data_IF_051854863310
#
_entry.id   IF_051854863310
#
_cell.length_a   1.000
_cell.length_b   1.000
_cell.length_c   1.000
_cell.angle_alpha   90.00
_cell.angle_beta   90.00
_cell.angle_gamma   90.00
#
_symmetry.space_group_name_H-M   'P 1'
#
loop_
_entity.id
_entity.type
_entity.pdbx_description
1 polymer ?
#
# COMPACT_ATOMS: atom_id res chain seq x y z
N UNK A 1 12.13 30.06 9.83
CA UNK A 1 13.30 30.10 9.56
C UNK A 1 14.42 30.64 10.10
N UNK A 2 15.73 30.11 10.50
CA UNK A 2 16.14 30.29 10.45
C UNK A 2 17.82 29.71 10.14
N UNK A 3 18.74 30.87 9.36
CA UNK A 3 20.07 30.23 8.68
C UNK A 3 21.29 30.58 9.18
N UNK A 4 21.97 29.82 9.93
CA UNK A 4 23.34 29.80 10.51
C UNK A 4 24.05 29.47 9.68
N UNK A 5 25.05 30.21 9.75
CA UNK A 5 26.81 29.91 9.31
C UNK A 5 27.27 29.15 10.33
N UNK A 6 27.61 28.25 9.72
CA UNK A 6 28.74 27.59 10.79
C UNK A 6 30.11 28.05 10.64
N UNK A 7 30.80 28.25 12.02
CA UNK A 7 32.00 28.68 11.95
C UNK A 7 32.91 27.74 11.41
N UNK A 8 33.93 27.81 10.46
CA UNK A 8 35.16 26.91 10.28
C UNK A 8 34.16 25.46 9.75
N UNK A 9 34.14 25.92 7.92
CA UNK A 9 34.10 24.38 7.06
C UNK A 9 32.17 23.76 7.54
N UNK A 10 31.66 24.22 8.40
CA UNK A 10 30.19 23.82 8.37
C UNK A 10 29.46 24.97 7.55
N UNK A 11 28.91 24.21 6.28
CA UNK A 11 28.31 25.70 5.70
C UNK A 11 26.78 25.08 6.42
N UNK A 12 25.93 26.10 5.57
CA UNK A 12 24.67 26.44 5.83
C UNK A 12 23.97 25.98 6.40
N UNK A 13 23.14 26.03 7.75
CA UNK A 13 22.07 24.82 8.26
C UNK A 13 21.17 25.94 8.34
N UNK A 14 19.91 24.85 7.28
CA UNK A 14 18.48 25.86 8.06
C UNK A 14 17.42 24.92 8.59
N UNK A 15 17.05 25.70 10.24
CA UNK A 15 16.06 24.79 10.98
C UNK A 15 14.53 25.24 10.43
N UNK A 16 14.30 24.53 9.77
CA UNK A 16 12.89 24.61 9.67
C UNK A 16 12.16 22.97 10.35
N UNK A 17 11.49 22.84 11.92
CA UNK A 17 10.58 21.93 12.52
C UNK A 17 9.29 21.94 11.42
N UNK A 18 9.61 20.26 11.23
CA UNK A 18 7.97 19.95 10.36
C UNK A 18 8.10 19.88 8.98
N UNK A 19 9.62 20.07 8.24
CA UNK A 19 9.96 20.52 6.97
C UNK A 19 8.93 21.38 5.76
N UNK A 20 8.16 22.37 6.59
CA UNK A 20 6.95 23.41 5.51
C UNK A 20 7.55 24.45 4.42
N UNK A 21 8.99 24.42 4.45
CA UNK A 21 9.63 25.16 3.17
C UNK A 21 10.52 24.39 2.81
N UNK A 22 10.96 22.88 3.27
CA UNK A 22 11.89 22.23 2.42
C UNK A 22 11.29 21.14 2.03
N UNK A 23 11.83 20.99 0.67
CA UNK A 23 11.35 19.41 -0.21
C UNK A 23 12.76 18.25 -0.16
N UNK A 24 12.44 17.50 0.65
CA UNK A 24 13.12 16.29 0.95
C UNK A 24 12.97 15.68 -0.49
N UNK A 25 12.46 15.64 -1.26
CA UNK A 25 12.56 14.74 -2.37
C UNK A 25 11.75 15.15 -3.66
N UNK A 26 12.05 14.93 -4.87
CA UNK A 26 11.30 14.86 -6.15
C UNK A 26 10.65 13.56 -6.71
N UNK A 27 9.79 14.09 -6.51
CA UNK A 27 8.75 12.88 -7.03
C UNK A 27 8.12 13.31 -8.46
N UNK A 28 7.59 12.37 -8.91
CA UNK A 28 6.93 12.45 -10.14
C UNK A 28 5.28 11.93 -10.11
N UNK A 29 5.06 11.56 -8.87
CA UNK A 29 3.55 10.50 -8.91
C UNK A 29 2.34 11.34 -9.19
N UNK A 30 2.63 12.26 -7.63
CA UNK A 30 1.30 13.31 -7.47
C UNK A 30 1.72 14.56 -7.76
N UNK A 31 0.79 15.67 -8.31
CA UNK A 31 1.00 17.20 -8.24
C UNK A 31 -0.21 17.53 -7.56
N UNK A 32 -0.13 18.22 -6.59
CA UNK A 32 -1.30 18.86 -5.76
C UNK A 32 -1.10 20.51 -6.02
N UNK A 33 -1.97 21.02 -5.79
CA UNK A 33 -2.13 22.58 -5.87
C UNK A 33 -3.34 23.07 -5.04
N UNK A 34 -2.79 23.47 -3.68
CA UNK A 34 -3.74 23.62 -2.63
C UNK A 34 -4.90 24.75 -2.71
N UNK A 35 -4.44 25.59 -3.47
CA UNK A 35 -5.11 27.15 -3.98
C UNK A 35 -5.77 26.88 -4.69
N UNK A 36 -5.61 26.27 -5.86
CA UNK A 36 -6.60 26.20 -6.86
C UNK A 36 -7.34 24.98 -6.81
N UNK A 37 -6.99 23.98 -5.77
CA UNK A 37 -7.49 22.54 -5.54
C UNK A 37 -7.32 22.01 -6.72
N UNK A 38 -6.14 21.57 -7.31
CA UNK A 38 -5.70 20.64 -8.36
C UNK A 38 -5.38 19.51 -7.24
N UNK A 39 -5.51 18.24 -8.35
CA UNK A 39 -5.11 17.10 -7.77
C UNK A 39 -4.91 16.00 -8.72
N UNK A 40 -3.16 15.98 -9.21
CA UNK A 40 -2.99 14.95 -10.62
C UNK A 40 -2.25 13.97 -9.91
N UNK A 41 -2.78 12.72 -10.59
CA UNK A 41 -1.81 11.31 -10.49
C UNK A 41 -0.85 11.16 -11.84
N UNK A 42 0.00 11.39 -12.00
CA UNK A 42 0.98 11.19 -13.17
C UNK A 42 0.92 11.94 -14.08
N UNK A 43 0.01 13.05 -13.88
CA UNK A 43 -0.55 14.23 -15.03
C UNK A 43 -1.90 14.36 -14.89
N UNK A 44 -2.82 13.40 -14.76
CA UNK A 44 -4.14 12.76 -14.92
C UNK A 44 -4.99 13.85 -13.60
N UNK A 45 -5.85 14.16 -14.19
CA UNK A 45 -6.60 15.12 -13.07
C UNK A 45 -7.21 13.74 -12.27
N UNK A 46 -7.80 13.92 -11.13
CA UNK A 46 -8.25 13.09 -9.89
C UNK A 46 -9.58 12.52 -10.53
N UNK A 47 -10.58 13.45 -11.11
CA UNK A 47 -11.77 13.81 -11.47
C UNK A 47 -12.13 12.45 -12.60
N UNK A 48 -11.13 12.63 -13.33
CA UNK A 48 -11.36 11.68 -14.77
C UNK A 48 -10.81 10.47 -14.14
N UNK A 49 -9.73 10.38 -13.36
CA UNK A 49 -9.45 8.80 -12.81
C UNK A 49 -10.83 8.38 -11.94
N UNK A 50 -11.59 9.25 -11.26
CA UNK A 50 -12.51 8.80 -10.29
C UNK A 50 -13.92 8.39 -11.15
N UNK A 51 -14.03 8.46 -12.31
CA UNK A 51 -15.10 8.46 -13.21
C UNK A 51 -15.05 7.47 -14.33
N UNK A 52 -13.40 6.93 -14.60
CA UNK A 52 -13.53 6.41 -15.99
C UNK A 52 -12.50 4.94 -15.54
N UNK A 53 -11.90 5.00 -14.40
CA UNK A 53 -11.05 4.30 -14.34
C UNK A 53 -11.11 3.31 -13.04
N UNK A 54 -10.39 2.30 -12.76
CA UNK A 54 -10.67 1.34 -11.60
C UNK A 54 -10.03 1.49 -10.67
N UNK A 55 -9.78 0.44 -9.54
CA UNK A 55 -8.66 0.76 -8.50
C UNK A 55 -7.76 0.16 -8.85
N UNK A 56 -7.39 -0.90 -9.72
CA UNK A 56 -6.54 -1.84 -9.72
C UNK A 56 -5.67 -0.99 -10.99
N UNK A 57 -6.27 -0.07 -11.89
CA UNK A 57 -5.87 0.50 -13.27
C UNK A 57 -4.70 1.73 -12.28
N UNK A 58 -5.77 2.44 -11.38
CA UNK A 58 -5.15 3.49 -11.08
C UNK A 58 -3.64 3.28 -9.91
N UNK A 59 -3.68 1.89 -9.27
CA UNK A 59 -2.67 1.43 -8.46
C UNK A 59 -1.87 1.40 -9.52
N UNK A 60 -1.67 0.27 -10.72
CA UNK A 60 -0.62 0.42 -11.74
C UNK A 60 -0.15 1.87 -12.39
N UNK A 61 -0.81 2.52 -12.48
CA UNK A 61 -0.37 3.89 -12.84
C UNK A 61 0.42 4.67 -11.83
N UNK A 62 0.16 4.38 -10.71
CA UNK A 62 0.95 5.26 -9.65
C UNK A 62 2.47 4.17 -8.97
N UNK A 63 2.50 3.29 -9.47
CA UNK A 63 3.69 2.76 -9.32
C UNK A 63 4.88 2.32 -10.91
N UNK A 64 3.83 2.33 -12.23
CA UNK A 64 4.62 2.19 -12.97
C UNK A 64 4.57 3.71 -13.74
N UNK A 65 4.05 4.24 -13.51
CA UNK A 65 3.72 5.58 -14.15
C UNK A 65 2.75 5.95 -15.38
N UNK A 66 2.51 5.03 -15.82
CA UNK A 66 1.38 4.92 -17.41
C UNK A 66 0.60 4.24 -16.79
N UNK A 67 -0.99 4.40 -17.90
CA UNK A 67 -1.98 3.71 -17.76
C UNK A 67 -1.62 2.04 -18.07
N UNK A 68 -2.28 1.10 -18.11
CA UNK A 68 -1.63 -0.04 -18.89
C UNK A 68 -2.18 -0.38 -19.97
N UNK A 69 -1.89 -1.49 -20.73
CA UNK A 69 -2.73 -1.76 -21.87
C UNK A 69 -3.31 -3.10 -21.04
N UNK A 70 -4.59 -3.41 -22.16
CA UNK A 70 -6.03 -4.17 -21.34
C UNK A 70 -5.23 -5.34 -21.11
N UNK A 71 -3.96 -5.98 -22.04
CA UNK A 71 -3.55 -7.39 -21.63
C UNK A 71 -2.72 -6.78 -20.60
N UNK A 72 -1.77 -5.83 -19.47
CA UNK A 72 -1.20 -5.39 -18.79
C UNK A 72 -2.14 -5.50 -17.67
N UNK A 73 -3.20 -5.05 -17.46
CA UNK A 73 -4.28 -5.02 -16.80
C UNK A 73 -4.83 -5.95 -16.03
N UNK A 74 -5.16 -7.33 -17.44
CA UNK A 74 -5.76 -8.58 -17.02
C UNK A 74 -4.39 -9.56 -16.41
N UNK A 75 -3.35 -9.33 -16.74
CA UNK A 75 -2.27 -9.91 -15.95
C UNK A 75 -1.97 -9.15 -15.17
N UNK A 76 -2.14 -7.81 -14.71
CA UNK A 76 -1.79 -7.80 -13.33
C UNK A 76 -3.14 -8.21 -12.12
N UNK A 77 -4.31 -7.98 -12.90
CA UNK A 77 -5.29 -8.02 -11.62
C UNK A 77 -5.37 -9.33 -11.40
N UNK A 78 -5.03 -10.65 -12.66
CA UNK A 78 -4.49 -12.06 -12.48
C UNK A 78 -3.50 -12.24 -10.94
N UNK A 79 -2.45 -11.78 -11.11
CA UNK A 79 -1.47 -11.54 -10.21
C UNK A 79 -1.66 -11.10 -9.16
N UNK A 80 -2.86 -10.13 -8.72
CA UNK A 80 -3.38 -9.64 -7.47
C UNK A 80 -4.06 -11.02 -7.09
N UNK A 81 -5.11 -11.41 -7.87
CA UNK A 81 -6.24 -12.27 -7.11
C UNK A 81 -5.63 -13.58 -6.63
N UNK A 82 -4.87 -14.24 -7.42
CA UNK A 82 -3.39 -15.07 -6.93
C UNK A 82 -2.99 -15.13 -5.49
N UNK A 83 -2.86 -14.01 -5.38
CA UNK A 83 -2.34 -13.19 -4.12
C UNK A 83 -3.46 -12.76 -2.93
N UNK A 84 -4.35 -13.09 -3.38
CA UNK A 84 -5.58 -12.65 -1.99
C UNK A 84 -5.58 -13.51 -0.95
N UNK A 85 -5.33 -14.73 -0.74
CA UNK A 85 -5.47 -15.89 0.25
C UNK A 85 -4.46 -15.60 1.47
N UNK A 86 -5.26 -15.25 2.85
CA UNK A 86 -4.96 -15.76 3.85
C UNK A 86 -4.48 -16.66 4.51
N UNK A 87 -2.52 -16.95 4.94
CA UNK A 87 -1.96 -18.03 5.41
C UNK A 87 -2.93 -18.03 6.79
N UNK A 88 -2.87 -19.71 6.91
CA UNK A 88 -3.23 -19.56 8.00
C UNK A 88 -3.26 -19.36 9.33
N UNK A 89 -1.36 -19.03 9.85
CA UNK A 89 -0.92 -18.53 10.59
C UNK A 89 -1.82 -17.05 10.81
N UNK A 90 -1.33 -16.70 9.89
CA UNK A 90 -1.89 -15.58 9.81
C UNK A 90 -3.49 -15.19 10.35
N UNK A 91 -4.23 -15.77 9.55
CA UNK A 91 -5.79 -15.69 10.12
C UNK A 91 -5.46 -16.04 11.86
N UNK A 92 -4.97 -17.03 12.14
CA UNK A 92 -5.35 -17.80 13.50
C UNK A 92 -4.62 -16.35 14.44
N UNK A 93 -3.54 -15.46 13.87
CA UNK A 93 -3.24 -14.11 14.95
C UNK A 93 -3.82 -13.41 15.30
N UNK A 94 -4.68 -13.02 13.68
CA UNK A 94 -6.40 -12.02 13.92
C UNK A 94 -7.34 -12.55 14.94
N UNK A 95 -7.31 -13.54 14.73
CA UNK A 95 -8.05 -14.62 15.78
C UNK A 95 -7.76 -14.38 17.57
N UNK A 96 -6.82 -14.27 17.43
CA UNK A 96 -5.89 -14.49 18.85
C UNK A 96 -5.93 -12.98 19.46
N UNK A 97 -6.33 -11.89 18.57
CA UNK A 97 -6.58 -10.64 19.24
C UNK A 97 -7.69 -10.11 20.05
N UNK A 98 -8.03 -9.87 20.88
CA UNK A 98 -8.65 -9.27 21.61
C UNK A 98 -10.01 -8.19 20.49
N UNK A 99 -11.49 -8.84 20.91
CA UNK A 99 -12.68 -8.47 19.54
C UNK A 99 -12.52 -7.00 19.62
N UNK A 100 -12.77 -6.03 21.38
CA UNK A 100 -12.57 -5.00 21.44
C UNK A 100 -10.95 -3.87 21.19
N UNK A 101 -10.32 -4.81 20.32
CA UNK A 101 -9.08 -4.43 20.13
C UNK A 101 -9.58 -2.67 18.65
N UNK A 102 -9.05 -1.55 18.93
CA UNK A 102 -9.00 -0.98 17.91
C UNK A 102 -8.48 -1.56 16.92
N UNK A 103 -9.56 -1.67 15.08
CA UNK A 103 -9.26 -2.14 14.00
C UNK A 103 -7.82 -1.61 13.53
N UNK A 104 -7.31 -0.30 13.33
CA UNK A 104 -5.98 -0.47 12.90
C UNK A 104 -4.36 -0.74 13.63
N UNK A 105 -4.38 -0.96 15.07
CA UNK A 105 -4.03 -1.35 16.00
C UNK A 105 -3.84 -3.18 15.00
N UNK A 106 -4.96 -3.72 15.00
CA UNK A 106 -4.91 -5.04 14.72
C UNK A 106 -4.38 -4.91 13.67
N UNK A 107 -4.61 -3.98 12.49
CA UNK A 107 -4.58 -4.14 11.14
C UNK A 107 -2.66 -4.18 11.22
N UNK A 108 -2.29 -3.03 11.89
CA UNK A 108 -0.71 -3.10 11.74
C UNK A 108 0.41 -4.38 12.45
N UNK A 109 -0.63 -4.51 13.63
CA UNK A 109 0.08 -5.83 14.07
C UNK A 109 0.07 -7.22 12.83
N UNK A 110 -1.05 -7.17 12.46
CA UNK A 110 -1.44 -8.09 11.52
C UNK A 110 -0.30 -7.75 10.31
N UNK A 111 -0.49 -7.07 9.64
CA UNK A 111 0.89 -6.50 8.50
C UNK A 111 2.12 -6.59 9.20
N UNK A 112 2.56 -6.55 10.09
CA UNK A 112 4.17 -6.47 11.05
C UNK A 112 4.27 -8.27 11.27
N UNK A 113 2.79 -9.06 11.38
CA UNK A 113 3.07 -10.19 11.59
C UNK A 113 3.79 -10.97 9.79
N UNK A 114 2.85 -10.57 8.81
CA UNK A 114 2.76 -10.76 7.29
C UNK A 114 4.46 -10.71 7.21
N UNK A 115 4.87 -9.45 7.04
CA UNK A 115 6.42 -9.63 7.36
C UNK A 115 7.25 -10.63 7.29
N UNK A 116 6.91 -11.01 8.41
CA UNK A 116 7.90 -12.52 9.49
C UNK A 116 7.67 -13.39 7.93
N UNK A 117 6.26 -13.66 7.28
CA UNK A 117 6.10 -15.26 6.31
C UNK A 117 7.16 -14.80 5.40
N UNK A 118 8.00 -13.79 5.27
CA UNK A 118 8.51 -13.82 3.69
C UNK A 118 10.18 -13.44 4.22
N UNK A 119 10.88 -13.99 4.60
CA UNK A 119 11.76 -13.90 4.53
C UNK A 119 13.11 -13.93 3.49
N UNK A 120 12.11 -13.94 2.48
CA UNK A 120 12.89 -14.05 1.19
C UNK A 120 12.98 -12.17 0.92
N UNK A 121 11.82 -11.52 1.50
CA UNK A 121 11.95 -10.23 1.34
C UNK A 121 11.96 -9.43 2.50
N UNK A 122 13.11 -9.62 3.25
CA UNK A 122 13.22 -9.30 4.67
C UNK A 122 15.05 -8.46 4.38
N UNK A 123 15.24 -7.14 4.19
CA UNK A 123 16.75 -6.78 3.71
C UNK A 123 17.42 -7.23 5.10
N UNK A 124 17.15 -6.93 6.24
CA UNK A 124 17.67 -6.77 7.56
C UNK A 124 18.55 -8.79 7.27
N UNK A 125 17.96 -9.73 6.91
CA UNK A 125 18.14 -11.33 6.35
C UNK A 125 18.98 -11.17 4.83
N UNK A 126 18.56 -10.21 4.29
CA UNK A 126 19.42 -10.80 2.99
C UNK A 126 19.95 -9.85 2.56
N UNK A 127 20.00 -8.61 3.43
CA UNK A 127 21.07 -7.73 2.47
C UNK A 127 20.43 -6.12 2.08
N UNK A 128 20.74 -4.85 1.41
CA UNK A 128 19.91 -4.19 1.13
C UNK A 128 19.67 -4.03 -0.46
N UNK A 129 20.44 -4.53 -0.83
CA UNK A 129 20.63 -4.57 -2.54
C UNK A 129 19.47 -5.97 -2.98
N UNK A 130 18.99 -6.65 -1.80
CA UNK A 130 17.48 -6.89 -2.31
C UNK A 130 16.11 -6.22 -3.43
N UNK A 131 16.55 -4.77 -2.87
CA UNK A 131 15.37 -3.76 -3.84
C UNK A 131 16.11 -3.01 -5.03
N UNK A 132 17.08 -3.86 -5.37
CA UNK A 132 17.98 -3.66 -6.85
C UNK A 132 17.25 -4.35 -7.85
N UNK A 133 16.54 -5.70 -7.74
CA UNK A 133 16.01 -6.29 -8.46
C UNK A 133 14.40 -5.87 -8.49
N UNK A 134 13.98 -5.42 -9.77
CA UNK A 134 12.85 -4.78 -10.19
C UNK A 134 11.89 -6.32 -9.73
N UNK A 135 11.72 -6.89 -9.97
CA UNK A 135 11.25 -8.53 -10.38
C UNK A 135 11.07 -8.79 -8.32
N UNK A 136 11.97 -8.90 -7.81
CA UNK A 136 11.46 -8.85 -6.38
C UNK A 136 10.35 -7.83 -5.62
N UNK A 137 10.88 -6.34 -6.20
CA UNK A 137 9.31 -5.65 -6.03
C UNK A 137 8.34 -5.51 -6.24
N UNK A 138 8.21 -6.34 -7.71
CA UNK A 138 7.19 -6.31 -8.45
C UNK A 138 6.43 -7.37 -7.49
N UNK A 139 6.87 -8.62 -7.10
CA UNK A 139 6.43 -9.52 -6.52
C UNK A 139 5.95 -9.26 -5.13
N UNK A 140 6.23 -8.33 -4.07
CA UNK A 140 6.24 -7.61 -3.08
C UNK A 140 5.13 -6.89 -3.09
N UNK A 141 4.91 -5.86 -3.79
CA UNK A 141 3.86 -4.69 -4.21
C UNK A 141 2.23 -5.56 -4.85
N UNK A 142 2.24 -6.77 -5.71
CA UNK A 142 1.28 -7.79 -5.76
C UNK A 142 0.54 -8.14 -4.08
N UNK A 143 1.63 -8.67 -3.65
CA UNK A 143 1.53 -9.54 -2.59
C UNK A 143 0.57 -8.55 -1.69
N UNK A 144 1.18 -7.50 -1.62
CA UNK A 144 0.56 -6.25 -0.75
C UNK A 144 -0.80 -5.81 -1.42
N UNK A 145 -1.03 -5.64 -2.58
CA UNK A 145 -2.02 -5.24 -2.62
C UNK A 145 -3.13 -6.64 -3.02
N UNK A 146 -2.80 -7.29 -2.87
CA UNK A 146 -3.87 -8.49 -2.97
C UNK A 146 -4.29 -9.01 -1.13
N UNK A 147 -2.99 -9.22 0.15
CA UNK A 147 -3.61 -9.26 1.10
C UNK A 147 -4.08 -8.26 1.74
N UNK A 148 -3.74 -6.95 1.51
CA UNK A 148 -4.27 -5.90 2.11
C UNK A 148 -5.65 -6.06 2.57
N UNK A 149 -6.85 -6.02 1.71
CA UNK A 149 -7.67 -6.25 1.55
C UNK A 149 -8.62 -7.07 2.25
N UNK A 150 -7.89 -8.50 2.78
CA UNK A 150 -8.38 -9.53 2.96
C UNK A 150 -7.72 -9.61 4.55
N UNK A 151 -6.94 -8.91 4.65
CA UNK A 151 -6.56 -8.69 5.97
C UNK A 151 -7.12 -7.65 7.00
N UNK A 152 -8.26 -6.57 5.93
CA UNK A 152 -8.90 -5.32 6.53
C UNK A 152 -9.68 -6.23 6.78
N UNK A 153 -10.44 -7.07 5.57
CA UNK A 153 -12.11 -7.53 5.82
C UNK A 153 -11.75 -8.89 7.42
N UNK A 154 -10.88 -9.25 7.50
CA UNK A 154 -10.57 -10.56 8.43
C UNK A 154 -10.91 -9.72 9.69
N UNK A 155 -10.26 -8.57 10.22
CA UNK A 155 -9.83 -7.59 11.27
C UNK A 155 -10.90 -7.37 11.90
N UNK A 156 -11.49 -6.36 10.57
CA UNK A 156 -13.45 -5.86 11.00
C UNK A 156 -14.47 -7.19 11.41
N UNK A 157 -14.19 -8.05 10.71
CA UNK A 157 -15.06 -9.12 11.10
C UNK A 157 -14.69 -9.98 12.37
N UNK A 158 -13.33 -9.84 12.83
CA UNK A 158 -12.64 -10.52 14.28
C UNK A 158 -13.46 -9.09 15.19
N UNK A 159 -13.65 -7.88 15.08
CA UNK A 159 -14.28 -6.63 15.83
C UNK A 159 -16.01 -6.98 15.70
N UNK A 160 -16.21 -7.78 14.73
CA UNK A 160 -17.93 -8.20 15.06
C UNK A 160 -17.83 -9.96 15.60
N UNK A 161 -16.88 -10.44 16.10
CA UNK A 161 -16.77 -11.81 16.36
C UNK A 161 -17.12 -12.96 15.18
N UNK A 162 -17.20 -12.54 13.84
CA UNK A 162 -17.25 -13.40 13.33
C UNK A 162 -16.28 -14.11 12.43
N UNK A 163 -16.06 -15.16 12.05
CA UNK A 163 -14.63 -16.12 11.27
C UNK A 163 -14.49 -15.11 9.95
N UNK A 164 -13.52 -15.37 9.91
CA UNK A 164 -12.88 -14.51 9.04
C UNK A 164 -13.27 -15.54 7.48
N UNK A 165 -13.70 -14.33 6.52
CA UNK A 165 -13.85 -14.58 5.00
C UNK A 165 -13.09 -15.33 4.20
N UNK A 166 -13.14 -15.70 3.60
CA UNK A 166 -12.27 -16.57 1.80
C UNK A 166 -12.85 -15.59 0.81
N UNK A 167 -11.72 -15.03 0.16
CA UNK A 167 -11.85 -14.20 -1.12
C UNK A 167 -11.88 -15.07 -2.89
N UNK A 168 -13.13 -14.40 -3.45
CA UNK A 168 -13.69 -14.71 -4.50
C UNK A 168 -12.56 -14.63 -5.52
N UNK A 169 -12.22 -15.65 -6.36
CA UNK A 169 -11.50 -14.93 -7.51
C UNK A 169 -12.31 -14.38 -8.58
N UNK A 170 -13.43 -14.54 -8.93
CA UNK A 170 -14.83 -14.33 -9.51
C UNK A 170 -15.13 -12.78 -9.39
N UNK A 171 -14.78 -12.10 -8.37
CA UNK A 171 -15.58 -10.77 -8.08
C UNK A 171 -13.79 -9.89 -8.69
N UNK A 172 -14.64 -8.66 -9.49
CA UNK A 172 -13.53 -7.56 -9.01
C UNK A 172 -12.69 -7.38 -7.59
N UNK A 173 -11.87 -6.36 -7.37
CA UNK A 173 -11.12 -5.94 -6.34
C UNK A 173 -12.05 -5.43 -5.03
N UNK A 174 -13.03 -4.48 -5.52
CA UNK A 174 -13.86 -3.24 -4.88
C UNK A 174 -15.28 -4.63 -4.23
N UNK A 175 -15.51 -5.50 -5.14
CA UNK A 175 -16.62 -6.64 -4.84
C UNK A 175 -16.20 -7.38 -3.86
N UNK A 176 -14.73 -7.75 -4.09
CA UNK A 176 -14.15 -9.61 -3.70
C UNK A 176 -14.44 -8.77 -1.75
N UNK A 177 -13.26 -7.21 -1.68
CA UNK A 177 -13.54 -6.75 -0.41
C UNK A 177 -14.74 -6.49 0.21
N UNK A 178 -15.47 -6.02 -0.42
CA UNK A 178 -17.32 -6.11 0.57
C UNK A 178 -17.63 -7.04 0.83
N UNK A 179 -17.73 -8.13 -0.01
CA UNK A 179 -17.94 -9.67 -0.06
C UNK A 179 -17.54 -9.88 1.25
N UNK A 180 -16.06 -9.68 1.35
CA UNK A 180 -14.76 -10.55 2.30
C UNK A 180 -15.29 -9.29 4.11
N UNK A 181 -16.62 -8.09 3.71
CA UNK A 181 -16.71 -7.64 4.95
C UNK A 181 -18.19 -8.38 5.78
N UNK A 182 -19.11 -8.67 4.56
CA UNK A 182 -20.37 -8.94 4.77
C UNK A 182 -20.50 -10.48 4.93
N UNK A 183 -19.60 -11.54 4.53
CA UNK A 183 -20.48 -12.57 3.99
C UNK A 183 -19.95 -13.53 5.56
#
# INVERSE_FOLDING_TARGET
MQLTTGGDDKGLKLYDPGYFNTAPVRSSVSYIDGDEGILRYRGYPIEELAEKSTYPEVAYLLIYGNLPSASQLADWESAISEHTALPAGLAAIIQAMPQDAHPMGMLVTALSAYSTLHPDANPALRGQDLYDSKSVRDKQIVRVLGKVPTIAAAVCLRTEGRPPAFPSNNLSYAENFLYMLDS
#
